data_IF_551568380573
#
_entry.id   IF_551568380573
#
_cell.length_a   1.000
_cell.length_b   1.000
_cell.length_c   1.000
_cell.angle_alpha   90.00
_cell.angle_beta   90.00
_cell.angle_gamma   90.00
#
_symmetry.space_group_name_H-M   'P 1'
#
loop_
_entity.id
_entity.type
_entity.pdbx_description
1 polymer ?
#
# COMPACT_ATOMS: atom_id res chain seq x y z
N UNK A 1 18.09 15.12 1.59
CA UNK A 1 18.47 16.04 2.93
C UNK A 1 18.99 17.14 2.37
N UNK A 2 20.10 17.69 1.40
CA UNK A 2 20.40 18.41 0.99
C UNK A 2 19.80 19.40 0.12
N UNK A 3 18.48 18.82 -0.79
CA UNK A 3 17.72 19.42 -1.56
C UNK A 3 16.20 20.03 -0.77
N UNK A 4 16.33 19.58 0.59
CA UNK A 4 15.28 19.75 1.43
C UNK A 4 15.81 21.23 2.40
N UNK A 5 17.00 21.15 2.58
CA UNK A 5 17.74 21.91 3.33
C UNK A 5 17.78 23.32 2.53
N UNK A 6 18.35 23.12 1.30
CA UNK A 6 18.01 24.13 0.19
C UNK A 6 17.16 24.51 0.09
N UNK A 7 15.56 24.06 -0.39
CA UNK A 7 14.47 24.69 -0.52
C UNK A 7 14.60 26.06 -0.10
N UNK A 8 13.59 26.81 -0.59
CA UNK A 8 12.97 28.32 -0.51
C UNK A 8 11.83 28.28 0.55
N UNK A 9 10.73 27.54 0.09
CA UNK A 9 9.72 27.20 1.20
C UNK A 9 9.69 26.03 2.15
N UNK A 10 8.38 26.52 2.65
CA UNK A 10 8.14 25.77 3.93
C UNK A 10 7.43 24.23 3.61
N UNK A 11 6.88 23.72 2.59
CA UNK A 11 6.03 22.95 1.77
C UNK A 11 6.81 22.26 1.13
N UNK A 12 7.63 20.72 0.97
CA UNK A 12 8.12 20.39 -0.08
C UNK A 12 7.57 18.69 -0.92
N UNK A 13 7.49 18.61 -2.06
CA UNK A 13 7.18 18.02 -2.60
C UNK A 13 8.43 16.54 -2.97
N UNK A 14 7.96 15.89 -2.54
CA UNK A 14 8.52 14.74 -3.16
C UNK A 14 7.56 13.72 -4.11
N UNK A 15 8.67 13.20 -5.26
CA UNK A 15 8.32 12.75 -5.95
C UNK A 15 9.37 11.88 -6.79
N UNK A 16 9.34 10.56 -7.79
CA UNK A 16 10.30 10.02 -8.04
C UNK A 16 10.24 10.53 -9.85
N UNK A 17 11.48 10.38 -10.29
CA UNK A 17 11.23 10.75 -12.06
C UNK A 17 10.95 9.85 -12.80
N UNK A 18 10.56 8.59 -12.19
CA UNK A 18 9.02 7.66 -12.86
C UNK A 18 8.25 8.12 -13.03
N UNK A 19 7.65 9.30 -12.47
CA UNK A 19 6.47 9.29 -11.82
C UNK A 19 5.98 11.07 -12.87
N UNK A 20 5.06 11.24 -13.45
CA UNK A 20 4.76 12.30 -14.25
C UNK A 20 2.97 12.53 -13.91
N UNK A 21 3.40 13.63 -13.58
CA UNK A 21 1.64 14.08 -13.37
C UNK A 21 0.66 13.96 -14.45
N UNK A 22 -0.50 13.48 -13.67
CA UNK A 22 -1.74 13.36 -14.82
C UNK A 22 -2.08 14.55 -15.52
N UNK A 23 -2.05 15.62 -15.69
CA UNK A 23 -2.02 16.89 -15.78
C UNK A 23 -1.92 18.17 -15.35
N UNK A 24 -1.70 19.00 -15.97
CA UNK A 24 -1.00 20.33 -15.49
C UNK A 24 -1.23 20.68 -14.04
N UNK A 25 -2.19 20.50 -13.66
CA UNK A 25 -3.26 20.98 -12.16
C UNK A 25 -2.51 20.47 -11.20
N UNK A 26 -1.74 18.87 -11.25
CA UNK A 26 -1.04 18.33 -9.96
C UNK A 26 -0.60 18.91 -9.28
N UNK A 27 0.42 20.06 -8.93
CA UNK A 27 1.10 20.72 -7.93
C UNK A 27 0.01 21.76 -7.34
N UNK A 28 -0.75 22.07 -8.59
CA UNK A 28 -2.16 23.20 -7.68
C UNK A 28 -2.86 22.05 -6.67
N UNK A 29 -3.02 21.25 -7.24
CA UNK A 29 -4.41 20.45 -6.42
C UNK A 29 -4.01 19.18 -5.52
N UNK A 30 -2.53 19.26 -5.25
CA UNK A 30 -1.64 18.97 -4.05
C UNK A 30 -1.30 19.84 -3.07
N UNK A 31 -1.18 20.76 -3.64
CA UNK A 31 -1.06 22.53 -2.54
C UNK A 31 -1.94 22.58 -1.62
N UNK A 32 -3.55 22.57 -2.25
CA UNK A 32 -4.47 22.55 -1.56
C UNK A 32 -4.81 22.29 -0.43
N UNK A 33 -3.97 21.15 0.31
CA UNK A 33 -4.31 20.37 1.36
C UNK A 33 -2.73 20.97 2.14
N UNK A 34 -1.69 21.63 1.91
CA UNK A 34 -0.16 22.91 2.23
C UNK A 34 -0.45 23.67 3.04
N UNK A 35 -1.53 23.57 4.29
CA UNK A 35 -2.13 24.50 5.08
C UNK A 35 -1.79 23.59 6.71
N UNK A 36 -2.13 24.77 7.70
CA UNK A 36 -2.43 24.16 8.71
C UNK A 36 -4.00 23.42 8.91
N UNK A 37 -4.26 22.76 9.57
CA UNK A 37 -3.18 22.05 10.70
C UNK A 37 -2.22 21.31 9.96
N UNK A 38 -2.26 20.75 8.56
CA UNK A 38 -1.63 19.50 8.25
C UNK A 38 -0.30 19.77 8.34
N UNK A 39 0.65 18.49 8.56
CA UNK A 39 2.07 18.56 8.30
C UNK A 39 2.52 17.42 7.55
N UNK A 40 1.57 16.99 6.73
CA UNK A 40 1.85 15.77 5.98
C UNK A 40 0.50 15.85 4.78
N UNK A 41 0.99 15.86 3.64
CA UNK A 41 0.16 15.26 2.95
C UNK A 41 0.41 14.46 1.97
N UNK A 42 -0.54 13.12 1.61
CA UNK A 42 -0.30 11.93 0.56
C UNK A 42 -1.44 12.22 -0.47
N UNK A 43 -0.68 11.82 -1.73
CA UNK A 43 -1.52 11.63 -2.68
C UNK A 43 -1.42 10.66 -3.60
N UNK A 44 -2.03 9.97 -4.44
CA UNK A 44 -2.55 8.93 -4.97
C UNK A 44 -1.44 8.61 -6.37
N UNK A 45 -0.71 7.78 -6.31
CA UNK A 45 -0.18 7.34 -8.23
C UNK A 45 -0.85 6.00 -8.96
N UNK A 46 -1.35 6.05 -9.68
CA UNK A 46 -1.35 5.47 -10.63
C UNK A 46 -0.22 4.74 -11.36
N UNK A 47 -0.29 3.28 -11.70
CA UNK A 47 0.53 2.76 -12.49
C UNK A 47 -0.07 2.96 -13.95
N UNK A 48 1.12 2.79 -14.90
CA UNK A 48 0.83 3.34 -16.50
C UNK A 48 -0.55 1.83 -16.60
N UNK A 49 -0.59 2.23 -17.78
CA UNK A 49 -2.30 1.63 -18.66
C UNK A 49 -1.08 0.20 -19.10
N UNK A 50 -0.09 -0.04 -19.35
CA UNK A 50 0.59 -1.20 -19.51
C UNK A 50 0.65 -1.86 -18.52
N UNK A 51 0.80 -1.38 -17.49
CA UNK A 51 0.79 -2.24 -16.28
C UNK A 51 -0.90 -3.01 -15.89
N UNK A 52 -0.69 -4.37 -16.11
CA UNK A 52 -2.16 -4.79 -16.25
C UNK A 52 -2.10 -6.15 -15.21
N UNK A 53 -3.18 -6.68 -14.53
CA UNK A 53 -3.42 -7.71 -13.96
C UNK A 53 -3.33 -7.80 -12.53
N UNK A 54 -2.73 -8.92 -11.96
CA UNK A 54 -2.19 -8.78 -10.50
C UNK A 54 -1.00 -7.74 -9.77
N UNK A 55 -0.45 -7.02 -10.64
CA UNK A 55 -0.10 -5.51 -10.23
C UNK A 55 -0.41 -4.31 -10.02
N UNK A 56 -1.37 -4.50 -11.32
CA UNK A 56 -2.46 -3.19 -11.06
C UNK A 56 -3.31 -3.77 -9.40
N UNK A 57 -3.58 -4.32 -9.34
CA UNK A 57 -4.31 -4.69 -8.58
C UNK A 57 -3.87 -4.70 -7.57
N UNK A 58 -2.61 -5.21 -7.38
CA UNK A 58 -1.53 -5.19 -5.97
C UNK A 58 -1.62 -3.56 -5.20
N UNK A 59 -0.94 -2.56 -6.51
CA UNK A 59 -1.04 -1.52 -6.29
C UNK A 59 -2.32 -1.10 -5.84
N UNK A 60 -2.99 -0.60 -6.90
CA UNK A 60 -4.37 -0.01 -5.74
C UNK A 60 -5.04 -0.94 -4.88
N UNK A 61 -5.25 -1.94 -4.56
CA UNK A 61 -5.81 -2.69 -3.55
C UNK A 61 -4.90 -2.03 -2.16
N UNK A 62 -3.51 -1.97 -2.35
CA UNK A 62 -2.33 -1.31 -1.14
C UNK A 62 -2.52 0.64 -1.33
N UNK A 63 -2.94 1.09 -2.03
CA UNK A 63 -3.25 2.11 -1.95
C UNK A 63 -4.59 2.93 -1.32
N UNK A 64 -5.47 1.57 -1.66
CA UNK A 64 -6.65 1.99 -0.88
C UNK A 64 -6.56 1.75 0.75
N UNK A 65 -5.89 0.66 0.73
CA UNK A 65 -5.85 0.50 2.25
C UNK A 65 -4.91 1.41 3.23
N UNK A 66 -3.93 2.14 2.78
CA UNK A 66 -2.82 2.96 3.22
C UNK A 66 -3.57 4.21 3.16
N UNK A 67 -3.88 4.32 2.55
CA UNK A 67 -4.47 6.17 2.23
C UNK A 67 -5.61 6.67 2.87
N UNK A 68 -6.59 5.41 2.75
CA UNK A 68 -7.85 5.33 4.13
C UNK A 68 -7.42 5.32 5.04
N UNK A 69 -6.64 4.72 5.10
CA UNK A 69 -6.03 4.82 6.67
C UNK A 69 -5.35 6.23 7.45
N UNK A 70 -4.33 6.42 6.61
CA UNK A 70 -4.42 7.95 6.46
C UNK A 70 -5.21 9.12 6.88
N UNK A 71 -6.37 8.77 6.01
CA UNK A 71 -7.88 9.52 6.33
C UNK A 71 -7.90 9.65 7.41
N UNK A 72 -8.19 8.13 8.39
CA UNK A 72 -9.45 7.56 9.74
C UNK A 72 -8.07 7.67 10.58
N UNK A 73 -6.78 7.45 10.71
CA UNK A 73 -5.55 7.41 11.82
C UNK A 73 -4.38 8.15 11.54
N UNK A 74 -3.26 7.77 12.06
CA UNK A 74 -1.84 8.39 11.54
C UNK A 74 -1.16 7.40 10.57
N UNK A 75 -0.82 8.06 9.47
CA UNK A 75 -0.35 7.57 8.51
C UNK A 75 0.65 6.37 8.91
N UNK A 76 0.91 4.87 8.37
CA UNK A 76 1.83 3.93 8.83
C UNK A 76 3.04 4.44 7.60
N UNK A 77 2.62 4.29 6.18
CA UNK A 77 3.60 4.56 5.16
C UNK A 77 3.00 4.99 3.67
N UNK A 78 3.61 5.29 3.15
CA UNK A 78 2.93 5.52 1.88
C UNK A 78 3.02 4.41 0.60
N UNK A 79 2.12 4.55 -0.05
CA UNK A 79 2.12 2.98 -1.75
C UNK A 79 2.82 3.18 -2.50
N UNK A 80 3.40 4.88 -2.82
CA UNK A 80 4.46 5.38 -3.75
C UNK A 80 4.38 6.58 -3.30
N UNK A 81 5.54 7.33 -4.30
CA UNK A 81 5.90 8.72 -4.08
C UNK A 81 5.32 9.99 -4.54
N UNK A 82 4.11 10.10 -3.74
CA UNK A 82 3.64 11.46 -3.82
C UNK A 82 3.44 12.25 -2.57
N UNK A 83 3.88 12.92 -2.10
CA UNK A 83 4.09 13.31 -0.93
C UNK A 83 4.93 14.67 -0.81
N UNK A 84 4.14 15.24 0.29
CA UNK A 84 3.94 16.55 0.24
C UNK A 84 4.76 16.79 2.39
N UNK A 85 5.41 17.58 2.60
CA UNK A 85 5.86 17.41 3.97
C UNK A 85 6.67 18.92 4.48
N UNK A 86 6.33 19.51 5.37
CA UNK A 86 6.94 20.87 6.05
C UNK A 86 8.29 20.44 6.23
N UNK A 87 9.08 22.01 5.18
CA UNK A 87 11.09 21.79 6.33
C UNK A 87 11.33 21.90 7.43
N UNK A 88 10.30 22.30 8.16
CA UNK A 88 10.24 22.89 9.46
C UNK A 88 10.33 21.42 10.35
N UNK A 89 9.23 20.86 10.10
CA UNK A 89 9.01 19.34 10.53
C UNK A 89 10.63 18.08 10.00
N UNK A 90 11.37 18.48 8.67
CA UNK A 90 12.36 17.34 8.34
C UNK A 90 13.29 17.96 9.13
N UNK A 91 13.26 19.22 9.50
CA UNK A 91 14.49 20.24 9.73
C UNK A 91 14.69 19.08 11.25
N UNK A 92 13.32 19.76 12.28
CA UNK A 92 13.22 19.19 13.22
C UNK A 92 13.86 18.10 13.76
N UNK A 93 13.35 17.17 12.99
CA UNK A 93 13.46 15.15 13.25
C UNK A 93 14.33 14.98 12.73
N UNK A 94 15.52 15.83 12.58
CA UNK A 94 16.75 15.60 11.52
C UNK A 94 16.78 14.32 10.52
N UNK A 95 15.63 14.93 9.91
CA UNK A 95 15.47 14.09 8.44
C UNK A 95 15.49 12.56 8.61
N UNK A 96 16.36 11.67 7.89
CA UNK A 96 16.05 10.49 7.81
C UNK A 96 16.93 10.14 8.97
N UNK A 97 17.64 10.56 9.58
CA UNK A 97 18.69 9.95 10.86
C UNK A 97 17.78 8.99 11.42
N UNK A 98 18.03 8.03 11.76
CA UNK A 98 17.82 6.47 12.73
C UNK A 98 17.37 5.39 11.08
N UNK A 99 17.44 5.85 9.95
CA UNK A 99 17.12 5.44 8.67
C UNK A 99 17.90 5.29 7.84
N UNK A 100 19.29 5.60 7.95
CA UNK A 100 20.44 5.91 7.03
C UNK A 100 20.48 4.67 6.25
N UNK A 101 20.96 3.25 7.65
CA UNK A 101 21.23 1.49 7.10
C UNK A 101 20.59 1.27 5.78
N UNK A 102 19.60 1.74 5.72
CA UNK A 102 18.39 1.14 4.30
C UNK A 102 19.03 1.61 3.20
N UNK A 103 18.82 0.79 2.45
CA UNK A 103 19.28 1.61 0.58
C UNK A 103 18.10 2.12 0.40
N UNK A 104 16.60 1.99 0.65
CA UNK A 104 15.12 2.16 0.07
C UNK A 104 14.28 2.28 1.40
N UNK A 105 13.18 3.12 0.97
CA UNK A 105 12.10 3.41 1.99
C UNK A 105 12.21 4.64 2.74
N UNK A 106 12.56 5.43 2.19
CA UNK A 106 13.01 7.03 2.43
C UNK A 106 11.67 7.55 2.50
N UNK A 107 10.39 7.72 1.79
CA UNK A 107 9.34 7.64 2.00
C UNK A 107 8.35 7.12 2.55
N UNK A 108 8.27 5.90 3.33
CA UNK A 108 7.73 4.91 3.91
C UNK A 108 8.18 5.49 6.00
N UNK A 109 9.81 5.94 5.98
CA UNK A 109 9.85 6.31 6.61
C UNK A 109 9.69 8.15 7.28
N UNK A 110 9.63 8.74 6.13
CA UNK A 110 9.18 10.09 5.82
C UNK A 110 7.72 10.55 6.69
N UNK A 111 6.68 9.23 5.86
CA UNK A 111 5.66 9.27 6.33
C UNK A 111 5.01 9.03 8.15
N UNK A 112 6.07 7.61 8.34
CA UNK A 112 5.95 6.99 9.14
C UNK A 112 6.46 7.73 10.42
N UNK A 113 7.31 8.44 10.47
CA UNK A 113 8.07 9.73 11.41
C UNK A 113 6.89 10.77 11.39
N UNK A 114 6.35 11.46 10.45
CA UNK A 114 5.65 12.85 10.63
C UNK A 114 4.06 12.99 10.83
N UNK A 115 3.74 11.47 10.20
CA UNK A 115 2.21 11.31 10.79
C UNK A 115 2.14 11.26 12.24
N UNK A 116 3.14 11.04 13.19
CA UNK A 116 2.79 11.48 14.53
C UNK A 116 2.86 12.47 15.17
N UNK A 117 3.31 13.48 14.41
CA UNK A 117 3.05 14.81 15.08
C UNK A 117 1.72 15.76 14.81
N UNK A 118 0.85 15.25 14.05
CA UNK A 118 0.07 16.12 13.64
C UNK A 118 -1.16 15.00 12.43
N UNK A 119 -2.00 16.13 11.60
CA UNK A 119 -2.99 15.82 10.70
C UNK A 119 -2.18 15.45 9.33
N UNK A 120 -2.47 14.30 8.94
CA UNK A 120 -2.38 13.83 7.53
C UNK A 120 -3.37 13.75 6.76
N UNK A 121 -3.60 14.59 5.46
CA UNK A 121 -4.22 15.21 4.75
C UNK A 121 -4.06 13.90 3.65
N UNK A 122 -5.13 13.57 2.40
CA UNK A 122 -4.72 12.51 1.58
C UNK A 122 -5.85 13.17 0.91
N UNK A 123 -4.91 13.25 -0.75
CA UNK A 123 -5.51 14.26 -1.78
C UNK A 123 -5.55 12.86 -2.59
N UNK A 124 -7.11 12.89 -3.16
CA UNK A 124 -7.35 12.19 -3.66
C UNK A 124 -8.04 12.44 -5.24
N UNK A 125 -8.51 13.87 -5.38
CA UNK A 125 -8.74 14.50 -6.74
C UNK A 125 -7.77 14.03 -8.03
N UNK A 126 -8.35 13.52 -9.01
CA UNK A 126 -7.73 13.06 -10.34
C UNK A 126 -6.74 13.87 -11.06
N UNK A 127 -6.80 14.92 -10.29
CA UNK A 127 -5.99 16.52 -10.57
C UNK A 127 -4.84 16.15 -10.12
N UNK A 128 -4.83 15.53 -8.66
CA UNK A 128 -3.71 15.51 -7.78
C UNK A 128 -2.74 14.16 -8.19
N UNK A 129 -3.02 13.58 -8.61
CA UNK A 129 -2.39 11.99 -9.72
C UNK A 129 -1.25 12.33 -10.07
N UNK A 130 -0.51 11.12 -9.89
CA UNK A 130 0.51 11.12 -10.81
C UNK A 130 0.42 9.32 -11.41
N UNK A 131 1.14 9.23 -12.27
CA UNK A 131 1.54 8.18 -13.02
C UNK A 131 2.94 7.68 -13.15
N UNK A 132 2.95 6.40 -12.51
CA UNK A 132 4.28 5.69 -12.41
C UNK A 132 4.39 4.43 -13.77
N UNK A 133 5.74 4.99 -14.13
CA UNK A 133 5.62 3.75 -15.37
C UNK A 133 6.02 2.67 -14.89
N UNK A 134 5.97 1.59 -16.11
CA UNK A 134 5.71 0.37 -15.82
C UNK A 134 6.68 -0.18 -15.57
N UNK A 135 6.64 -0.36 -14.23
CA UNK A 135 7.82 -1.25 -13.16
C UNK A 135 8.39 -2.65 -14.12
N UNK A 136 9.49 -2.59 -14.10
CA UNK A 136 10.38 -3.98 -14.62
C UNK A 136 9.94 -4.89 -14.01
N UNK A 137 10.10 -6.37 -14.26
CA UNK A 137 10.12 -7.51 -13.35
C UNK A 137 11.17 -7.06 -12.22
N UNK A 138 12.40 -7.01 -12.37
CA UNK A 138 13.46 -6.79 -11.28
C UNK A 138 13.04 -5.33 -10.50
N UNK A 139 12.14 -4.82 -11.48
CA UNK A 139 11.92 -3.47 -10.47
C UNK A 139 10.97 -3.70 -9.02
N UNK A 140 9.94 -4.04 -9.66
CA UNK A 140 8.46 -4.53 -9.07
C UNK A 140 9.36 -5.74 -7.75
N UNK A 141 10.24 -6.17 -7.84
CA UNK A 141 10.18 -7.51 -7.33
C UNK A 141 11.41 -7.43 -6.14
N UNK A 142 11.72 -6.14 -6.74
CA UNK A 142 13.35 -5.45 -5.76
C UNK A 142 12.38 -4.38 -4.63
N UNK A 143 11.06 -4.11 -5.32
CA UNK A 143 10.40 -3.03 -4.55
C UNK A 143 9.83 -3.64 -3.25
N UNK A 144 9.51 -4.75 -3.49
CA UNK A 144 8.99 -5.45 -2.72
C UNK A 144 9.83 -6.16 -1.00
N UNK A 145 11.41 -6.42 -1.41
CA UNK A 145 12.45 -6.48 -0.80
C UNK A 145 12.89 -5.80 -0.24
N UNK A 146 13.27 -5.15 -0.73
CA UNK A 146 13.27 -3.34 -0.03
C UNK A 146 11.95 -2.82 1.61
N UNK A 147 10.85 -2.97 0.85
CA UNK A 147 10.04 -2.66 1.69
C UNK A 147 10.34 -4.16 2.92
N UNK A 148 10.53 -5.32 2.68
CA UNK A 148 10.34 -6.35 3.78
C UNK A 148 11.75 -6.26 4.29
N UNK A 149 12.97 -5.67 4.23
CA UNK A 149 13.80 -4.84 5.03
C UNK A 149 13.73 -4.09 5.57
N UNK A 150 13.39 -2.74 5.49
CA UNK A 150 12.59 -1.40 6.27
C UNK A 150 11.55 -1.34 7.17
N UNK A 151 10.06 -1.84 6.86
CA UNK A 151 9.05 -2.28 7.06
C UNK A 151 9.31 -2.23 9.10
N UNK A 152 10.37 -3.23 9.29
CA UNK A 152 10.41 -3.70 10.59
C UNK A 152 10.57 -2.39 11.72
N UNK A 153 11.38 -1.61 10.95
CA UNK A 153 12.05 -0.22 11.51
C UNK A 153 10.98 0.98 11.65
N UNK A 154 9.74 0.82 11.10
CA UNK A 154 9.00 1.61 11.33
C UNK A 154 8.06 1.52 12.76
N UNK A 155 7.72 2.81 12.96
CA UNK A 155 6.98 2.58 14.22
C UNK A 155 5.35 2.32 14.29
N UNK A 156 4.61 1.64 15.33
CA UNK A 156 3.54 0.50 14.47
C UNK A 156 3.96 -0.70 14.00
N UNK A 157 4.86 -0.54 13.66
CA UNK A 157 5.22 -1.77 12.71
C UNK A 157 4.38 -3.69 12.60
N UNK A 158 4.60 -3.74 14.12
CA UNK A 158 3.89 -5.46 15.04
C UNK A 158 2.62 -4.81 14.60
N UNK A 159 1.59 -3.96 14.71
CA UNK A 159 0.81 -3.61 14.95
C UNK A 159 -0.05 -3.46 13.56
N UNK A 160 0.34 -2.90 12.88
CA UNK A 160 0.03 -2.62 11.59
C UNK A 160 0.25 -4.03 10.38
N UNK A 161 1.23 -4.94 10.82
CA UNK A 161 1.27 -6.04 10.25
C UNK A 161 0.97 -7.03 10.35
N UNK A 162 0.31 -6.94 11.60
CA UNK A 162 -0.63 -7.84 12.64
C UNK A 162 -2.20 -7.87 11.77
N UNK A 163 -2.66 -6.65 11.66
CA UNK A 163 -3.70 -6.30 11.17
C UNK A 163 -3.45 -7.08 9.56
N UNK A 164 -2.81 -6.43 8.88
CA UNK A 164 -2.37 -6.71 7.50
C UNK A 164 -3.12 -8.15 7.58
N UNK A 165 -1.79 -9.01 8.32
CA UNK A 165 -1.98 -10.63 8.24
C UNK A 165 -3.13 -10.82 8.85
N UNK A 166 -4.00 -10.65 9.78
CA UNK A 166 -5.71 -10.89 9.71
C UNK A 166 -6.18 -10.73 8.72
N UNK A 167 -6.38 -9.68 8.27
CA UNK A 167 -7.21 -9.24 6.67
C UNK A 167 -7.18 -10.30 5.45
N UNK A 168 -5.83 -10.92 5.62
CA UNK A 168 -5.64 -12.01 4.47
C UNK A 168 -5.56 -13.36 5.08
N UNK A 169 -5.87 -13.62 6.15
CA UNK A 169 -5.42 -14.77 7.08
C UNK A 169 -6.93 -15.26 6.93
N UNK A 170 -8.17 -14.31 7.60
CA UNK A 170 -9.14 -15.05 8.57
C UNK A 170 -10.31 -15.26 6.95
N UNK A 171 -10.10 -14.66 5.75
CA UNK A 171 -10.24 -14.97 4.50
C UNK A 171 -10.48 -15.98 4.35
N UNK A 172 -9.12 -16.90 4.44
CA UNK A 172 -8.48 -18.49 4.53
C UNK A 172 -9.15 -18.74 5.09
N UNK A 173 -8.96 -18.86 5.94
CA UNK A 173 -9.63 -19.56 6.91
C UNK A 173 -10.68 -19.93 6.78
N UNK A 174 -11.43 -18.98 6.38
CA UNK A 174 -13.34 -18.96 6.21
C UNK A 174 -13.26 -19.69 5.17
N UNK A 175 -12.39 -19.41 4.09
CA UNK A 175 -12.84 -20.27 3.03
C UNK A 175 -12.44 -22.04 2.95
N UNK A 176 -11.64 -22.20 3.90
CA UNK A 176 -11.18 -23.62 3.74
C UNK A 176 -12.39 -24.31 4.74
N UNK A 177 -12.84 -23.32 5.89
CA UNK A 177 -13.60 -24.03 7.23
C UNK A 177 -15.19 -24.44 5.98
N UNK A 178 -15.05 -23.50 5.03
CA UNK A 178 -16.53 -22.77 4.31
C UNK A 178 -16.62 -24.75 3.21
N UNK A 179 -15.44 -24.54 2.82
CA UNK A 179 -15.42 -25.91 1.41
C UNK A 179 -15.11 -27.26 2.36
N UNK A 180 -14.28 -27.09 3.51
CA UNK A 180 -14.69 -28.46 4.66
C UNK A 180 -15.45 -29.22 4.87
N UNK A 181 -16.66 -27.54 5.51
CA UNK A 181 -18.09 -28.15 5.63
C UNK A 181 -18.68 -28.59 4.53
N UNK A 182 -18.47 -28.10 3.45
CA UNK A 182 -19.33 -28.37 2.33
C UNK A 182 -19.05 -29.88 1.64
N UNK A 183 -17.98 -29.99 1.99
CA UNK A 183 -17.39 -31.38 1.65
C UNK A 183 -17.99 -32.49 2.48
N UNK A 184 -18.09 -31.96 3.75
CA UNK A 184 -18.24 -33.31 4.81
C UNK A 184 -19.92 -32.89 4.53
N UNK A 185 -20.60 -32.05 4.75
CA UNK A 185 -21.99 -31.90 4.46
C UNK A 185 -22.52 -32.92 3.13
N UNK A 186 -22.07 -32.41 1.90
CA UNK A 186 -22.15 -33.72 1.10
C UNK A 186 -21.99 -35.58 1.38
N UNK A 187 -20.65 -35.47 1.71
CA UNK A 187 -20.38 -37.26 2.12
C UNK A 187 -21.60 -37.79 3.90
N UNK A 188 -22.67 -36.89 4.38
CA UNK A 188 -23.09 -37.38 4.93
C UNK A 188 -24.36 -37.08 4.59
N UNK A 189 -24.65 -36.64 3.49
CA UNK A 189 -26.15 -36.48 2.72
C UNK A 189 -27.13 -35.48 3.56
N UNK A 190 -26.64 -34.69 4.39
CA UNK A 190 -27.35 -33.27 5.18
C UNK A 190 -27.76 -32.02 3.88
N UNK A 191 -28.53 -32.28 3.42
CA UNK A 191 -28.68 -31.53 2.67
C UNK A 191 -28.83 -29.69 3.11
N UNK A 192 -29.18 -29.66 4.76
CA UNK A 192 -29.88 -28.27 5.20
C UNK A 192 -28.48 -27.87 5.43
N UNK A 193 -27.11 -28.75 6.22
CA UNK A 193 -25.73 -28.21 6.48
C UNK A 193 -25.35 -27.94 4.92
N UNK A 194 -25.47 -28.15 3.71
CA UNK A 194 -24.74 -28.48 1.96
C UNK A 194 -25.44 -27.15 1.96
N UNK A 195 -26.66 -26.80 2.16
CA UNK A 195 -27.36 -25.31 1.82
C UNK A 195 -26.33 -24.25 2.53
N UNK A 196 -26.24 -24.18 3.97
CA UNK A 196 -26.07 -23.36 4.70
C UNK A 196 -24.63 -22.99 4.31
N UNK A 197 -23.49 -24.26 4.16
CA UNK A 197 -22.11 -24.31 3.76
C UNK A 197 -21.74 -23.40 2.40
N UNK A 198 -22.70 -23.79 1.72
CA UNK A 198 -22.80 -23.34 -0.02
C UNK A 198 -23.02 -21.67 0.00
N UNK A 199 -24.64 -21.51 0.87
CA UNK A 199 -24.69 -19.94 0.89
C UNK A 199 -23.32 -18.92 1.88
N UNK A 200 -22.98 -19.72 2.77
CA UNK A 200 -21.43 -19.13 3.59
C UNK A 200 -20.39 -18.94 2.47
N UNK A 201 -20.24 -19.86 1.82
CA UNK A 201 -19.18 -19.81 1.13
C UNK A 201 -19.40 -19.10 -0.41
N UNK A 202 -20.60 -18.77 -1.03
CA UNK A 202 -21.43 -17.91 -2.04
C UNK A 202 -20.87 -16.12 -0.84
N UNK A 203 -21.78 -15.92 -0.37
CA UNK A 203 -21.24 -14.82 0.58
C UNK A 203 -19.82 -14.41 0.83
N UNK A 204 -19.26 -14.95 1.39
CA UNK A 204 -17.74 -14.76 1.37
C UNK A 204 -16.93 -14.49 0.44
N UNK A 205 -17.62 -14.72 -0.76
CA UNK A 205 -16.91 -14.90 -2.01
C UNK A 205 -17.49 -13.12 -2.93
N UNK A 206 -18.67 -13.28 -2.21
CA UNK A 206 -19.49 -11.98 -3.01
C UNK A 206 -18.78 -10.59 -2.32
N UNK A 207 -18.49 -11.03 -0.48
CA UNK A 207 -18.24 -9.61 0.52
C UNK A 207 -16.73 -9.37 0.10
N UNK A 208 -15.93 -10.22 -0.59
CA UNK A 208 -14.41 -10.12 -0.90
C UNK A 208 -14.60 -9.15 -2.06
N UNK A 209 -15.28 -9.61 -3.23
CA UNK A 209 -15.45 -9.30 -4.80
C UNK A 209 -15.86 -7.61 -4.02
N UNK A 210 -17.02 -7.48 -3.95
CA UNK A 210 -17.65 -5.98 -3.57
C UNK A 210 -16.25 -5.00 -2.59
N UNK A 211 -15.78 -5.53 -1.40
CA UNK A 211 -14.56 -4.84 -1.42
C UNK A 211 -13.41 -4.78 -2.01
N UNK A 212 -13.03 -5.49 -3.08
CA UNK A 212 -11.93 -5.50 -4.22
C UNK A 212 -12.72 -4.56 -5.30
N UNK A 213 -14.03 -4.80 -5.68
CA UNK A 213 -14.10 -3.79 -7.03
C UNK A 213 -14.13 -2.14 -6.27
N UNK A 214 -14.83 -1.73 -5.12
CA UNK A 214 -14.88 -0.48 -4.35
C UNK A 214 -13.72 -0.46 -4.34
N UNK A 215 -12.57 -0.79 -4.32
CA UNK A 215 -11.06 -0.25 -3.99
C UNK A 215 -10.42 0.14 -5.47
N UNK A 216 -11.05 -0.43 -6.62
CA UNK A 216 -10.69 -0.55 -7.89
C UNK A 216 -11.64 0.58 -8.70
N UNK A 217 -12.91 0.91 -8.09
CA UNK A 217 -13.72 2.34 -8.48
C UNK A 217 -13.16 3.26 -7.60
N UNK A 218 -13.12 3.08 -6.81
CA UNK A 218 -12.18 4.09 -5.97
C UNK A 218 -11.24 5.46 -6.95
N UNK A 219 -10.31 4.45 -7.09
CA UNK A 219 -9.05 4.80 -8.21
C UNK A 219 -9.40 5.03 -9.70
N UNK A 220 -10.78 5.09 -10.24
CA UNK A 220 -11.12 5.06 -11.60
C UNK A 220 -10.99 4.15 -12.43
N UNK A 221 -10.37 2.94 -12.16
CA UNK A 221 -9.78 1.75 -12.84
C UNK A 221 -10.92 0.81 -13.03
N UNK A 222 -10.39 -0.08 -14.23
CA UNK A 222 -11.26 -1.01 -14.90
C UNK A 222 -10.69 -2.55 -14.57
N UNK A 223 -11.00 -3.39 -13.50
CA UNK A 223 -10.31 -5.05 -13.54
C UNK A 223 -11.47 -5.75 -13.77
N UNK A 224 -11.88 -7.09 -14.43
CA UNK A 224 -12.73 -7.89 -14.79
C UNK A 224 -13.07 -8.42 -13.10
N UNK A 225 -14.52 -8.21 -12.67
CA UNK A 225 -15.01 -8.75 -11.30
C UNK A 225 -14.59 -9.87 -11.28
N UNK A 226 -14.26 -10.90 -12.77
CA UNK A 226 -14.42 -12.24 -12.73
C UNK A 226 -13.08 -13.12 -12.11
N UNK A 227 -12.13 -11.69 -12.24
CA UNK A 227 -10.66 -12.21 -11.66
C UNK A 227 -10.72 -11.65 -10.16
N UNK A 228 -11.37 -11.14 -9.36
CA UNK A 228 -11.45 -10.28 -8.36
C UNK A 228 -10.88 -11.02 -7.20
N UNK A 229 -11.77 -12.49 -7.17
CA UNK A 229 -11.65 -12.92 -6.33
C UNK A 229 -10.22 -13.93 -5.76
N UNK A 230 -10.00 -14.24 -7.74
CA UNK A 230 -8.34 -14.59 -7.39
C UNK A 230 -7.16 -13.76 -6.91
N UNK A 231 -7.64 -12.75 -7.38
CA UNK A 231 -6.77 -11.71 -7.12
C UNK A 231 -6.63 -11.35 -5.40
N UNK A 232 -7.27 -11.10 -4.89
CA UNK A 232 -7.51 -10.69 -3.83
C UNK A 232 -7.00 -11.98 -2.80
N UNK A 233 -7.89 -13.38 -2.78
CA UNK A 233 -7.29 -14.83 -2.28
C UNK A 233 -5.18 -15.08 -2.96
N UNK A 234 -5.20 -14.87 -3.79
CA UNK A 234 -3.78 -14.54 -4.48
C UNK A 234 -2.77 -13.80 -3.47
N UNK A 235 -3.31 -12.68 -2.76
CA UNK A 235 -2.48 -12.00 -2.31
C UNK A 235 -1.33 -12.53 -1.81
N UNK A 236 -2.07 -13.33 -0.22
CA UNK A 236 -1.31 -13.55 0.88
C UNK A 236 -0.13 -15.03 0.46
N UNK A 237 -0.70 -15.83 -1.04
CA UNK A 237 0.63 -16.27 -1.78
C UNK A 237 1.68 -15.77 -1.97
N UNK A 238 1.55 -14.28 -2.77
CA UNK A 238 2.15 -13.59 -2.92
C UNK A 238 2.85 -13.00 -2.45
N UNK A 239 2.54 -12.02 -0.93
CA UNK A 239 3.13 -11.78 0.07
C UNK A 239 4.44 -12.45 1.20
N UNK A 240 3.87 -13.84 0.76
CA UNK A 240 4.67 -15.47 0.98
C UNK A 240 5.76 -15.26 0.13
N UNK A 241 5.82 -15.39 -0.86
CA UNK A 241 6.40 -15.60 -2.09
C UNK A 241 7.65 -15.14 -2.00
N UNK A 242 7.02 -13.42 -1.79
CA UNK A 242 8.15 -12.43 -1.57
C UNK A 242 8.61 -12.41 -0.06
N UNK A 243 8.80 -12.70 0.94
CA UNK A 243 8.91 -12.90 2.32
C UNK A 243 10.30 -14.05 2.34
N UNK A 244 9.64 -15.44 1.65
CA UNK A 244 10.54 -16.76 0.77
C UNK A 244 11.80 -15.92 0.27
N UNK A 245 11.80 -15.04 -0.64
CA UNK A 245 12.81 -14.41 -1.50
C UNK A 245 13.61 -13.46 -0.87
N UNK A 246 13.46 -12.55 0.16
CA UNK A 246 13.61 -11.85 0.95
C UNK A 246 14.64 -13.12 2.15
N UNK A 247 14.24 -14.00 2.49
CA UNK A 247 14.87 -14.54 3.37
C UNK A 247 15.91 -15.06 2.81
N UNK A 248 15.76 -15.97 1.63
CA UNK A 248 17.27 -16.15 0.79
C UNK A 248 17.82 -14.95 -0.20
N UNK A 249 17.47 -14.17 0.02
CA UNK A 249 18.31 -12.67 -0.38
C UNK A 249 20.00 -12.27 0.66
N UNK A 250 20.46 -11.82 0.28
CA UNK A 250 21.86 -11.35 1.14
C UNK A 250 21.18 -9.81 1.69
N UNK A 251 21.30 -9.93 3.16
CA UNK A 251 20.82 -8.96 3.48
C UNK A 251 21.49 -7.55 3.22
N UNK A 252 22.78 -7.94 3.15
CA UNK A 252 23.93 -6.79 2.69
C UNK A 252 23.39 -5.89 2.05
N UNK A 253 22.34 -6.22 0.45
CA UNK A 253 21.97 -5.45 -0.42
C UNK A 253 21.10 -4.88 -0.10
N UNK A 254 20.28 -4.67 1.05
CA UNK A 254 19.42 -3.33 1.47
C UNK A 254 20.05 -3.01 1.93
N UNK A 255 21.29 -2.92 2.89
CA UNK A 255 21.46 -2.07 3.94
C UNK A 255 23.07 -1.16 3.73
N UNK A 256 22.79 -0.19 4.04
CA UNK A 256 24.07 1.09 3.29
C UNK A 256 25.23 0.69 4.16
N UNK A 257 26.14 -0.01 3.65
CA UNK A 257 27.80 0.22 4.38
C UNK A 257 28.45 1.43 4.31
N UNK A 258 27.92 2.10 4.01
CA UNK A 258 28.16 3.85 3.97
C UNK A 258 27.91 4.61 5.02
N UNK A 259 27.92 3.98 6.07
CA UNK A 259 28.03 5.38 7.42
C UNK A 259 29.76 5.91 7.71
#
# INVERSE_FOLDING_TARGET
TLGVKAAKYEWIILTEPTCTPSNDKWLYTMTRNCQEPNHLVLGYVALDEATKGVRRFDSIRKAFYLLRRAQHSYGYRTHMPNVAFRKSDFMREQGYQGNLEYVRGEYDFLVNKYAAYGDTAVELDCDAWLIHDEPTDKAWHNAHLYLQASRKSLTRAKSMMSLMAMDHLFPHLSLIASLATLAYAILMQDWILTGIAGFALLLLLILRTVIAHKAIKHFDDDISLLKLPFYEYGIIWRNLANKIRYWRADKNDFTSHKL
#
